data_IF_414087918231
#
_entry.id   IF_414087918231
#
_cell.length_a   1.000
_cell.length_b   1.000
_cell.length_c   1.000
_cell.angle_alpha   90.00
_cell.angle_beta   90.00
_cell.angle_gamma   90.00
#
_symmetry.space_group_name_H-M   'P 1'
#
loop_
_entity.id
_entity.type
_entity.pdbx_description
1 polymer ?
#
# COMPACT_ATOMS: atom_id res chain seq x y z
N UNK A 1 -59.19 4.58 1.96
CA UNK A 1 -59.50 3.23 2.32
C UNK A 1 -58.12 2.54 1.47
N UNK A 2 -56.80 2.92 2.07
CA UNK A 2 -55.67 2.15 1.07
C UNK A 2 -55.45 1.30 2.27
N UNK A 3 -54.96 0.20 1.94
CA UNK A 3 -54.82 -1.52 2.53
C UNK A 3 -53.14 -1.84 2.20
N UNK A 4 -52.51 -1.86 3.76
CA UNK A 4 -51.36 -2.24 4.25
C UNK A 4 -50.98 -3.76 3.99
N UNK A 5 -50.55 -3.39 3.46
CA UNK A 5 -49.85 -5.37 3.31
C UNK A 5 -48.76 -5.23 3.75
N UNK A 6 -48.25 -5.64 4.93
CA UNK A 6 -47.08 -6.37 5.76
C UNK A 6 -46.16 -7.26 5.20
N UNK A 7 -45.22 -7.43 4.24
CA UNK A 7 -44.61 -8.46 4.01
C UNK A 7 -43.24 -8.77 4.63
N UNK A 8 -43.99 -9.55 5.54
CA UNK A 8 -42.96 -9.97 6.68
C UNK A 8 -41.75 -10.99 5.65
N UNK A 9 -40.39 -10.84 5.75
CA UNK A 9 -39.46 -11.07 5.15
C UNK A 9 -38.65 -12.21 6.75
N UNK A 10 -39.12 -13.48 6.45
CA UNK A 10 -38.25 -14.87 7.13
C UNK A 10 -36.86 -15.09 6.72
N UNK A 11 -36.10 -14.45 7.81
CA UNK A 11 -34.99 -14.78 8.29
C UNK A 11 -34.56 -16.23 7.67
N UNK A 12 -33.98 -17.32 6.82
CA UNK A 12 -33.85 -17.86 7.05
C UNK A 12 -32.13 -18.30 8.04
N UNK A 13 -32.59 -18.63 9.52
CA UNK A 13 -30.92 -19.47 9.76
C UNK A 13 -30.11 -20.21 9.18
N UNK A 14 -29.50 -19.48 8.49
CA UNK A 14 -28.42 -21.42 7.86
C UNK A 14 -27.21 -21.68 9.36
N UNK A 15 -27.55 -23.07 9.16
CA UNK A 15 -27.04 -23.78 10.73
C UNK A 15 -25.44 -23.07 10.31
N UNK A 16 -24.99 -22.85 11.92
CA UNK A 16 -23.46 -23.24 11.47
C UNK A 16 -22.71 -24.69 11.12
N UNK A 17 -21.85 -24.79 10.09
CA UNK A 17 -21.23 -26.04 10.39
C UNK A 17 -19.68 -26.08 10.87
N UNK A 18 -19.95 -26.73 12.43
CA UNK A 18 -18.89 -26.93 12.86
C UNK A 18 -17.63 -27.94 12.12
N UNK A 19 -16.87 -27.66 11.93
CA UNK A 19 -15.58 -28.39 11.31
C UNK A 19 -15.11 -29.49 12.46
N UNK A 20 -15.01 -30.61 11.50
CA UNK A 20 -14.54 -31.49 12.63
C UNK A 20 -13.12 -31.75 12.90
N UNK A 21 -13.27 -31.98 14.19
CA UNK A 21 -12.19 -31.55 15.27
C UNK A 21 -11.10 -33.00 15.30
N UNK A 22 -10.95 -33.89 14.16
CA UNK A 22 -10.44 -35.25 14.53
C UNK A 22 -9.37 -35.37 13.98
N UNK A 23 -8.32 -34.19 13.13
CA UNK A 23 -6.83 -34.54 11.98
C UNK A 23 -5.67 -34.47 13.19
N UNK A 24 -5.82 -34.66 14.69
CA UNK A 24 -4.71 -34.23 15.34
C UNK A 24 -4.44 -35.73 16.31
N UNK A 25 -5.10 -36.89 15.95
CA UNK A 25 -5.00 -38.11 16.54
C UNK A 25 -4.39 -39.03 15.58
N UNK A 26 -4.22 -39.19 14.42
CA UNK A 26 -3.80 -39.99 13.78
C UNK A 26 -2.24 -40.12 13.14
N UNK A 27 -1.42 -39.07 13.94
CA UNK A 27 0.29 -39.17 13.56
C UNK A 27 1.08 -39.54 14.77
N UNK A 28 0.66 -39.98 16.00
CA UNK A 28 1.21 -40.61 17.24
C UNK A 28 1.12 -42.04 17.44
N UNK A 29 0.93 -43.17 16.61
CA UNK A 29 1.28 -44.11 16.41
C UNK A 29 1.85 -44.97 15.41
N UNK A 30 3.58 -44.84 15.00
CA UNK A 30 3.91 -45.76 14.21
C UNK A 30 5.41 -44.97 15.36
N UNK A 31 5.80 -45.47 15.77
CA UNK A 31 7.10 -44.91 16.46
C UNK A 31 7.43 -46.56 17.85
N UNK A 32 7.91 -47.61 16.96
CA UNK A 32 8.12 -48.63 17.78
C UNK A 32 9.13 -49.79 16.42
N UNK A 33 10.45 -49.41 16.99
CA UNK A 33 12.28 -50.12 16.33
C UNK A 33 12.53 -49.84 15.54
N UNK A 34 13.82 -49.46 15.88
CA UNK A 34 14.83 -49.41 15.27
C UNK A 34 15.52 -47.69 15.12
N UNK A 35 16.84 -47.48 15.72
CA UNK A 35 17.99 -47.35 15.27
C UNK A 35 18.26 -45.82 14.54
N UNK A 36 18.44 -45.28 15.69
CA UNK A 36 19.70 -43.71 14.92
C UNK A 36 18.55 -42.68 14.28
N UNK A 37 17.76 -42.29 14.72
CA UNK A 37 16.56 -40.98 13.79
C UNK A 37 17.63 -39.50 14.59
N UNK A 38 18.40 -39.40 13.89
CA UNK A 38 18.56 -37.54 13.77
C UNK A 38 17.49 -36.81 13.53
N UNK A 39 16.74 -36.31 14.18
CA UNK A 39 15.79 -35.19 14.42
C UNK A 39 16.28 -34.28 13.91
N UNK A 40 16.83 -33.79 12.11
CA UNK A 40 16.97 -32.66 11.56
C UNK A 40 15.98 -31.86 11.73
N UNK A 41 15.75 -30.92 13.26
CA UNK A 41 15.06 -29.64 13.26
C UNK A 41 15.46 -28.70 12.20
N UNK A 42 14.62 -28.90 11.25
CA UNK A 42 14.25 -28.43 10.14
C UNK A 42 13.66 -26.46 10.25
N UNK A 43 14.89 -25.67 11.06
CA UNK A 43 14.30 -24.27 11.64
C UNK A 43 14.12 -23.74 10.04
N UNK A 44 12.61 -23.67 9.98
CA UNK A 44 11.87 -22.68 8.51
C UNK A 44 12.26 -21.41 9.02
N UNK A 45 13.45 -20.78 8.58
CA UNK A 45 13.68 -19.40 9.22
C UNK A 45 12.67 -18.71 8.23
N UNK A 46 11.71 -18.22 8.39
CA UNK A 46 10.83 -17.51 7.23
C UNK A 46 11.20 -15.94 7.48
N UNK A 47 12.37 -16.13 6.58
CA UNK A 47 12.49 -14.70 5.95
C UNK A 47 11.69 -13.78 6.17
N UNK A 48 11.43 -12.92 7.36
CA UNK A 48 10.79 -11.55 7.18
C UNK A 48 11.08 -11.37 6.20
N UNK A 49 10.99 -10.79 4.62
CA UNK A 49 11.33 -9.86 4.06
C UNK A 49 11.22 -8.85 4.46
N UNK A 50 12.24 -7.90 5.01
CA UNK A 50 12.28 -6.46 5.66
C UNK A 50 12.46 -5.74 3.96
N UNK A 51 11.52 -4.60 3.95
CA UNK A 51 12.10 -3.96 2.76
C UNK A 51 11.09 -3.44 1.75
N UNK A 52 10.34 -4.66 1.59
CA UNK A 52 9.16 -3.82 0.01
C UNK A 52 7.89 -3.15 0.74
N UNK A 53 7.78 -2.31 0.93
CA UNK A 53 6.74 -1.67 1.64
C UNK A 53 5.25 -2.50 0.57
N UNK A 54 4.00 -2.33 1.66
CA UNK A 54 2.88 -2.86 1.19
C UNK A 54 2.17 -2.16 -0.01
N UNK A 55 2.28 -2.25 -0.82
CA UNK A 55 0.94 -1.37 -1.78
C UNK A 55 -0.50 -1.45 -1.44
N UNK A 56 -1.38 -2.27 -0.60
CA UNK A 56 -2.47 -1.86 -0.47
C UNK A 56 -2.69 -1.11 0.84
N UNK A 57 -1.65 -1.03 1.76
CA UNK A 57 -1.49 -0.37 2.85
C UNK A 57 -1.37 1.24 2.39
N UNK A 58 -0.13 1.22 1.40
CA UNK A 58 -0.12 2.51 0.84
C UNK A 58 -1.05 2.83 -0.09
N UNK A 59 -2.41 2.67 -0.53
CA UNK A 59 -3.19 2.58 -0.96
C UNK A 59 -3.76 3.87 -0.18
N UNK A 60 -3.63 3.54 0.95
CA UNK A 60 -4.96 4.13 2.20
C UNK A 60 -4.15 5.24 2.67
N UNK A 61 -2.33 5.59 2.91
CA UNK A 61 -1.91 6.31 2.97
C UNK A 61 -1.82 7.02 1.73
N UNK A 62 -1.78 7.31 0.29
CA UNK A 62 -2.05 7.66 -0.80
C UNK A 62 -3.64 8.42 -0.81
N UNK A 63 -5.01 8.35 0.04
CA UNK A 63 -5.83 8.64 0.02
C UNK A 63 -5.78 10.49 0.91
N UNK A 64 -4.86 10.78 1.70
CA UNK A 64 -4.49 12.40 1.87
C UNK A 64 -3.72 12.89 0.35
N UNK A 65 -3.50 12.33 -0.65
CA UNK A 65 -3.06 12.58 -1.28
C UNK A 65 -4.00 13.17 -2.93
N UNK A 66 -4.69 12.02 -2.77
CA UNK A 66 -5.78 12.04 -3.40
C UNK A 66 -6.86 13.18 -3.63
N UNK A 67 -6.42 14.24 -2.62
CA UNK A 67 -7.43 15.56 -2.44
C UNK A 67 -6.68 16.78 -3.53
N UNK A 68 -5.70 16.49 -3.81
CA UNK A 68 -4.89 17.27 -5.00
C UNK A 68 -4.56 16.42 -6.09
N UNK A 69 -4.14 15.39 -5.86
CA UNK A 69 -3.67 15.12 -7.24
C UNK A 69 -4.36 14.04 -7.60
N UNK A 70 -4.48 13.52 -9.21
CA UNK A 70 -5.12 12.10 -10.03
C UNK A 70 -3.93 11.35 -10.79
N UNK A 71 -3.98 10.10 -10.34
CA UNK A 71 -3.48 8.92 -11.06
C UNK A 71 -3.82 8.92 -12.55
N UNK A 72 -4.56 9.26 -13.06
CA UNK A 72 -5.31 9.47 -14.48
C UNK A 72 -3.94 11.01 -15.66
N UNK A 73 -3.61 10.18 -16.40
CA UNK A 73 -3.17 10.94 -17.42
C UNK A 73 -3.57 12.04 -17.75
N UNK A 74 -2.73 13.31 -17.37
CA UNK A 74 -3.08 15.11 -18.20
C UNK A 74 -4.26 15.42 -16.90
N UNK A 75 -4.19 14.35 -16.14
CA UNK A 75 -5.76 15.00 -15.02
C UNK A 75 -5.38 15.94 -14.26
N UNK A 76 -4.78 17.05 -14.11
CA UNK A 76 -3.93 18.08 -13.22
C UNK A 76 -5.22 18.62 -12.67
N UNK A 77 -5.18 18.41 -10.97
CA UNK A 77 -5.88 19.12 -9.88
C UNK A 77 -5.16 20.65 -9.33
N UNK A 78 -5.53 20.21 -8.21
CA UNK A 78 -4.62 21.18 -6.73
C UNK A 78 -2.63 21.26 -7.19
N UNK A 79 -3.05 19.82 -7.21
CA UNK A 79 -1.47 19.18 -7.62
C UNK A 79 -1.54 18.37 -8.88
N UNK A 80 -0.43 18.32 -9.97
CA UNK A 80 0.04 17.76 -10.80
C UNK A 80 -0.65 16.18 -10.85
N UNK A 81 -0.84 16.32 -12.03
CA UNK A 81 -1.18 14.69 -12.31
C UNK A 81 0.35 13.57 -12.09
N UNK A 82 -0.01 12.38 -10.92
CA UNK A 82 0.55 11.57 -11.02
C UNK A 82 1.09 10.27 -12.19
N UNK A 83 -0.03 10.11 -13.42
CA UNK A 83 0.53 9.47 -14.32
C UNK A 83 1.95 9.77 -14.50
N UNK A 84 3.13 8.23 -14.66
CA UNK A 84 3.82 8.51 -14.96
C UNK A 84 5.13 9.30 -14.31
N UNK A 85 4.60 9.10 -12.91
CA UNK A 85 5.99 9.97 -11.87
C UNK A 85 6.68 9.24 -12.18
N UNK A 86 7.31 8.22 -11.67
CA UNK A 86 8.29 7.18 -11.83
C UNK A 86 9.05 7.33 -12.97
N UNK A 87 10.35 8.24 -12.98
CA UNK A 87 11.07 8.21 -14.02
C UNK A 87 11.10 9.80 -15.10
N UNK A 88 9.69 10.55 -13.94
CA UNK A 88 9.40 11.71 -14.51
C UNK A 88 10.80 12.79 -14.14
N UNK A 89 11.22 13.80 -15.03
CA UNK A 89 11.55 14.91 -14.81
C UNK A 89 10.65 15.72 -13.35
N UNK A 90 11.10 16.40 -12.10
CA UNK A 90 10.41 17.48 -11.50
C UNK A 90 9.93 18.93 -12.14
N UNK A 91 8.60 19.17 -11.92
CA UNK A 91 8.37 20.30 -12.35
C UNK A 91 7.78 20.32 -14.11
N UNK A 92 8.10 18.81 -14.62
CA UNK A 92 7.69 18.65 -16.00
C UNK A 92 6.53 18.28 -16.45
N UNK A 93 5.33 18.08 -15.31
CA UNK A 93 3.89 17.82 -15.85
C UNK A 93 3.53 18.79 -17.05
N UNK A 94 2.80 18.32 -18.33
CA UNK A 94 2.19 19.39 -19.03
C UNK A 94 0.90 19.95 -18.39
N UNK A 95 1.03 21.16 -18.92
CA UNK A 95 -0.39 21.65 -18.47
C UNK A 95 -0.62 22.03 -17.04
N UNK A 96 0.68 22.24 -16.36
CA UNK A 96 0.61 22.00 -14.70
C UNK A 96 1.41 23.70 -13.88
N UNK A 97 0.95 24.53 -13.55
CA UNK A 97 2.01 25.62 -12.80
C UNK A 97 2.83 25.24 -11.78
N UNK A 98 3.84 25.07 -12.23
CA UNK A 98 4.55 24.36 -10.90
C UNK A 98 5.10 25.59 -10.64
N UNK A 99 5.94 25.84 -9.60
CA UNK A 99 7.15 26.91 -8.32
C UNK A 99 8.13 27.27 -9.09
N UNK A 100 8.21 28.06 -9.61
CA UNK A 100 10.04 28.12 -10.11
C UNK A 100 10.91 27.53 -9.62
N UNK A 101 11.11 27.28 -7.85
CA UNK A 101 11.59 26.20 -7.00
C UNK A 101 11.75 24.60 -7.51
N UNK A 102 10.69 23.93 -8.20
CA UNK A 102 10.26 22.75 -8.58
C UNK A 102 10.67 22.48 -9.68
N UNK A 103 10.32 23.32 -10.60
CA UNK A 103 11.08 23.81 -12.42
C UNK A 103 12.17 23.58 -12.46
N UNK A 104 13.02 24.11 -11.10
CA UNK A 104 14.44 24.12 -11.35
C UNK A 104 15.43 23.41 -10.32
N UNK A 105 14.43 22.28 -9.53
CA UNK A 105 14.81 21.45 -8.67
C UNK A 105 16.19 20.73 -9.11
N UNK A 106 15.79 19.93 -10.66
CA UNK A 106 16.81 19.51 -11.34
C UNK A 106 16.93 17.49 -10.31
N UNK A 107 15.93 17.48 -10.19
CA UNK A 107 15.17 16.36 -9.68
C UNK A 107 14.76 15.25 -10.96
N UNK A 108 14.85 13.75 -10.65
CA UNK A 108 14.05 12.96 -11.19
C UNK A 108 13.65 11.96 -10.39
N UNK A 109 12.29 11.76 -10.45
CA UNK A 109 11.54 11.09 -9.63
C UNK A 109 11.51 9.19 -9.38
N UNK A 110 12.06 9.04 -8.19
CA UNK A 110 12.64 7.61 -8.23
C UNK A 110 12.51 7.17 -6.77
N UNK A 111 12.43 5.98 -6.06
CA UNK A 111 12.34 5.75 -4.55
C UNK A 111 13.03 6.38 -3.84
N UNK A 112 14.36 6.64 -4.01
CA UNK A 112 15.40 7.58 -3.64
C UNK A 112 14.71 9.18 -2.99
N UNK A 113 14.60 9.90 -4.41
CA UNK A 113 14.43 10.83 -4.09
C UNK A 113 13.03 11.42 -3.79
N UNK A 114 11.97 10.46 -4.11
CA UNK A 114 10.49 10.14 -3.43
C UNK A 114 10.27 10.47 -2.07
N UNK A 115 11.78 9.30 -1.48
CA UNK A 115 11.26 8.68 -0.07
C UNK A 115 12.21 10.38 0.47
N UNK A 116 12.96 11.08 0.37
CA UNK A 116 13.47 12.06 0.67
C UNK A 116 12.47 13.29 0.57
N UNK A 117 11.79 13.34 -0.46
CA UNK A 117 10.84 14.90 -0.87
C UNK A 117 9.85 14.22 0.04
N UNK A 118 9.07 13.16 0.45
CA UNK A 118 7.81 12.73 1.19
C UNK A 118 7.92 12.74 2.56
N UNK A 119 9.58 12.94 2.86
CA UNK A 119 9.29 13.32 4.59
C UNK A 119 9.58 14.29 5.06
N UNK A 120 10.00 15.22 3.98
CA UNK A 120 10.16 17.12 4.11
C UNK A 120 9.76 17.79 2.82
N UNK A 121 9.49 18.19 2.03
CA UNK A 121 9.03 18.23 0.99
C UNK A 121 9.84 20.12 0.59
N UNK A 122 9.45 20.33 2.10
CA UNK A 122 9.78 22.14 2.02
C UNK A 122 11.46 22.15 2.43
N UNK A 123 11.97 21.03 3.03
CA UNK A 123 13.56 21.05 3.34
C UNK A 123 14.21 20.46 1.82
N UNK A 124 12.98 19.41 1.07
CA UNK A 124 13.65 19.02 0.07
C UNK A 124 14.08 19.67 -1.09
N UNK A 125 12.75 20.49 -1.38
CA UNK A 125 12.87 21.77 -2.49
C UNK A 125 12.32 23.16 -1.99
N UNK A 126 13.35 24.03 -1.25
CA UNK A 126 12.76 25.00 -0.96
C UNK A 126 12.15 26.01 -1.79
N UNK A 127 10.79 26.46 -1.29
CA UNK A 127 9.67 27.09 -2.43
C UNK A 127 9.40 26.10 -3.23
N UNK A 128 8.67 25.08 -2.95
CA UNK A 128 7.70 23.99 -3.22
C UNK A 128 6.43 24.91 -2.93
N UNK A 129 5.23 24.68 -4.01
CA UNK A 129 3.82 24.74 -3.44
C UNK A 129 3.25 24.07 -2.81
N UNK A 130 3.34 22.76 -3.17
CA UNK A 130 3.08 21.59 -2.21
C UNK A 130 2.86 21.83 -0.71
N UNK A 131 1.45 22.11 -0.22
CA UNK A 131 0.99 22.17 1.28
C UNK A 131 1.07 20.56 2.34
N UNK A 132 2.38 20.41 2.43
CA UNK A 132 2.42 19.08 2.65
C UNK A 132 3.60 18.62 4.10
N UNK A 133 3.14 18.06 4.75
CA UNK A 133 3.78 18.67 6.33
C UNK A 133 4.88 17.19 5.94
N UNK A 134 4.48 15.75 5.66
CA UNK A 134 5.49 14.97 4.98
C UNK A 134 4.92 13.91 5.79
N UNK A 135 5.73 12.37 5.49
CA UNK A 135 5.40 11.48 6.46
C UNK A 135 6.69 11.06 7.27
N UNK A 136 6.72 10.78 8.32
CA UNK A 136 7.67 10.75 9.10
C UNK A 136 7.50 9.50 9.64
N UNK A 137 6.86 8.07 9.30
CA UNK A 137 6.80 6.90 9.58
C UNK A 137 7.51 6.30 7.91
N UNK A 138 8.43 5.56 8.67
CA UNK A 138 9.43 4.83 7.40
C UNK A 138 8.47 3.62 6.90
N UNK A 139 7.17 2.74 7.57
CA UNK A 139 6.68 2.17 6.97
C UNK A 139 5.45 2.40 6.44
N UNK A 140 4.78 3.45 6.84
CA UNK A 140 3.87 4.19 6.07
C UNK A 140 4.73 4.71 4.68
N UNK A 141 5.67 5.45 4.75
CA UNK A 141 6.62 5.75 3.58
C UNK A 141 6.81 4.63 2.70
N UNK A 142 7.61 3.89 2.93
CA UNK A 142 7.51 2.46 2.33
C UNK A 142 6.47 1.68 1.62
N UNK A 143 5.92 1.54 2.52
CA UNK A 143 3.89 1.31 1.61
C UNK A 143 3.74 2.24 0.62
N UNK A 144 3.54 3.70 0.81
CA UNK A 144 3.21 4.43 -0.31
C UNK A 144 4.20 4.56 -1.20
N UNK A 145 5.23 4.14 -1.30
CA UNK A 145 6.06 4.13 -2.22
C UNK A 145 5.76 2.75 -3.18
N UNK A 146 5.48 1.81 -2.36
CA UNK A 146 5.09 0.55 -3.38
C UNK A 146 3.61 0.52 -3.92
N UNK A 147 3.29 1.78 -3.88
CA UNK A 147 1.82 1.52 -3.83
C UNK A 147 1.96 2.64 -5.14
N UNK A 148 2.72 3.70 -5.30
CA UNK A 148 3.26 4.80 -6.15
C UNK A 148 3.79 4.01 -7.45
N UNK A 149 4.84 3.15 -7.29
CA UNK A 149 5.24 2.19 -7.91
C UNK A 149 3.87 1.34 -9.08
N UNK A 150 3.21 0.77 -8.90
CA UNK A 150 2.36 0.22 -9.15
C UNK A 150 1.54 1.35 -9.85
N UNK A 151 0.84 2.19 -9.15
CA UNK A 151 -0.09 3.13 -9.75
C UNK A 151 -0.33 4.59 -10.54
N UNK A 152 0.94 5.07 -10.65
CA UNK A 152 1.41 6.05 -11.65
C UNK A 152 2.05 5.77 -12.99
N UNK A 153 2.00 4.29 -13.16
CA UNK A 153 2.35 3.78 -14.75
C UNK A 153 1.41 4.02 -15.52
#
# INVERSE_FOLDING_TARGET
MVRNESHTFGVAQRGGGQAPHNLEKAVVKLSGMLGGTVILLTLTLVARGQGVGDSQRGAQVFAQCKVCHSLEAGKNMVGPSLHGLIGRKAGSMPGYTYSPAMKNANVTWNDDTLSKYLVDPKAFVPGDKMVFTGIKDPGKLGDLLAYLNQATR
#
